data_IF_039145935701
#
_entry.id   IF_039145935701
#
_cell.length_a   1.000
_cell.length_b   1.000
_cell.length_c   1.000
_cell.angle_alpha   90.00
_cell.angle_beta   90.00
_cell.angle_gamma   90.00
#
_symmetry.space_group_name_H-M   'P 1'
#
loop_
_entity.id
_entity.type
_entity.pdbx_description
1 polymer ?
#
# COMPACT_ATOMS: atom_id res chain seq x y z
N UNK A 1 48.83 -22.76 -2.16
CA UNK A 1 47.86 -23.05 -0.76
C UNK A 1 48.13 -21.63 -0.26
N UNK A 2 47.50 -20.64 -1.02
CA UNK A 2 47.43 -19.04 0.14
C UNK A 2 46.08 -18.76 0.19
N UNK A 3 44.78 -19.45 -0.40
CA UNK A 3 43.60 -18.39 -0.54
C UNK A 3 42.34 -19.29 0.46
N UNK A 4 42.67 -20.63 1.10
CA UNK A 4 41.91 -21.21 1.98
C UNK A 4 41.55 -20.66 3.23
N UNK A 5 42.28 -19.59 3.84
CA UNK A 5 42.00 -19.05 4.82
C UNK A 5 41.70 -18.10 4.72
N UNK A 6 41.49 -17.47 3.89
CA UNK A 6 40.92 -15.87 3.83
C UNK A 6 39.15 -16.24 3.37
N UNK A 7 38.53 -17.14 2.57
CA UNK A 7 37.37 -18.06 2.72
C UNK A 7 36.68 -17.77 4.14
N UNK A 8 37.33 -18.81 4.50
CA UNK A 8 36.82 -18.91 5.96
C UNK A 8 36.48 -17.95 7.15
N UNK A 9 37.47 -16.58 6.68
CA UNK A 9 37.63 -15.54 7.74
C UNK A 9 36.18 -14.35 7.02
N UNK A 10 36.61 -14.48 6.00
CA UNK A 10 34.74 -13.97 5.09
C UNK A 10 33.36 -14.60 5.56
N UNK A 11 33.70 -15.70 5.66
CA UNK A 11 32.16 -16.03 6.18
C UNK A 11 31.61 -16.21 7.55
N UNK A 12 33.01 -16.34 8.15
CA UNK A 12 32.43 -15.74 9.74
C UNK A 12 31.60 -14.13 10.10
N UNK A 13 32.34 -13.45 9.10
CA UNK A 13 31.90 -12.09 8.94
C UNK A 13 30.44 -11.90 8.80
N UNK A 14 29.92 -12.57 7.28
CA UNK A 14 28.83 -13.09 7.23
C UNK A 14 27.77 -13.25 8.19
N UNK A 15 28.36 -14.52 8.57
CA UNK A 15 27.68 -15.16 10.27
C UNK A 15 27.29 -14.18 11.32
N UNK A 16 28.35 -13.30 11.35
CA UNK A 16 28.35 -12.69 12.44
C UNK A 16 27.20 -11.02 12.27
N UNK A 17 27.96 -10.32 11.16
CA UNK A 17 27.31 -9.10 10.50
C UNK A 17 25.96 -9.51 10.52
N UNK A 18 25.39 -10.43 9.45
CA UNK A 18 24.38 -10.71 8.87
C UNK A 18 22.78 -10.77 9.59
N UNK A 19 23.06 -10.94 10.89
CA UNK A 19 21.98 -11.58 11.96
C UNK A 19 21.52 -10.43 12.36
N UNK A 20 22.29 -8.94 12.69
CA UNK A 20 21.72 -7.92 13.34
C UNK A 20 21.19 -6.91 12.46
N UNK A 21 20.90 -7.68 11.35
CA UNK A 21 20.32 -6.16 10.50
C UNK A 21 18.94 -6.20 10.37
N UNK A 22 18.33 -7.64 10.29
CA UNK A 22 16.99 -7.64 9.44
C UNK A 22 15.54 -7.82 10.65
N UNK A 23 16.17 -7.46 11.17
CA UNK A 23 14.94 -7.41 12.85
C UNK A 23 14.54 -5.97 12.57
N UNK A 24 15.05 -4.93 12.17
CA UNK A 24 14.30 -3.52 12.67
C UNK A 24 13.01 -2.88 11.43
N UNK A 25 12.18 -3.64 10.65
CA UNK A 25 11.64 -3.23 9.70
C UNK A 25 10.57 -3.38 9.03
N UNK A 26 9.81 -4.27 10.68
CA UNK A 26 8.31 -4.97 10.41
C UNK A 26 7.02 -3.60 11.45
N UNK A 27 7.22 -2.65 11.96
CA UNK A 27 6.29 -1.37 12.13
C UNK A 27 6.13 -0.80 10.83
N UNK A 28 5.53 -1.27 9.88
CA UNK A 28 4.74 -0.65 9.19
C UNK A 28 3.48 -0.10 9.80
N UNK A 29 3.04 1.24 10.11
CA UNK A 29 2.19 1.27 11.47
C UNK A 29 1.06 1.59 10.41
N UNK A 30 0.51 0.72 10.93
CA UNK A 30 -0.75 0.42 9.90
C UNK A 30 -2.10 1.13 10.81
N UNK A 31 -2.00 2.44 10.11
CA UNK A 31 -2.92 3.87 9.82
C UNK A 31 -4.12 2.86 10.92
N UNK A 32 -4.66 3.46 12.20
CA UNK A 32 -5.96 2.71 12.35
C UNK A 32 -7.04 3.58 10.78
N UNK A 33 -8.12 2.97 10.83
CA UNK A 33 -8.69 2.82 9.19
C UNK A 33 -9.89 4.09 9.87
N UNK A 34 -9.46 5.00 8.90
CA UNK A 34 -9.75 6.57 9.25
C UNK A 34 -11.51 6.23 8.84
N UNK A 35 -12.07 6.32 9.80
CA UNK A 35 -13.66 6.07 9.83
C UNK A 35 -14.47 6.72 8.65
N UNK A 36 -14.88 6.30 7.97
CA UNK A 36 -14.98 7.12 6.37
C UNK A 36 -16.22 7.58 6.60
N UNK A 37 -16.23 8.82 7.24
CA UNK A 37 -17.93 9.47 7.33
C UNK A 37 -17.58 10.43 5.76
N UNK A 38 -19.14 9.80 5.67
CA UNK A 38 -19.69 10.58 4.08
C UNK A 38 -21.19 11.14 4.35
N UNK A 39 -21.45 11.94 3.96
CA UNK A 39 -22.52 12.74 3.77
C UNK A 39 -23.39 11.71 2.79
N UNK A 40 -24.67 11.51 3.19
CA UNK A 40 -25.97 10.85 2.43
C UNK A 40 -26.38 11.79 1.48
N UNK A 41 -25.46 12.28 0.27
CA UNK A 41 -25.44 12.89 -0.82
C UNK A 41 -25.49 12.10 -2.02
N UNK A 42 -26.64 11.91 -2.80
CA UNK A 42 -26.82 11.06 -3.91
C UNK A 42 -26.13 11.92 -5.49
N UNK A 43 -24.98 11.38 -5.61
CA UNK A 43 -24.16 12.30 -6.73
C UNK A 43 -23.29 11.21 -7.24
N UNK A 44 -23.89 10.16 -8.13
CA UNK A 44 -23.30 9.06 -8.79
C UNK A 44 -21.85 9.13 -9.63
N UNK A 45 -20.97 8.29 -9.03
CA UNK A 45 -19.72 8.58 -10.11
C UNK A 45 -19.40 7.02 -10.43
N UNK A 46 -18.55 6.47 -11.83
CA UNK A 46 -18.26 5.38 -11.58
C UNK A 46 -16.88 5.39 -12.05
N UNK A 47 -16.23 4.27 -11.47
CA UNK A 47 -14.92 4.00 -10.84
C UNK A 47 -14.90 3.37 -11.70
N UNK A 48 -13.38 2.84 -12.48
CA UNK A 48 -12.51 2.03 -13.15
C UNK A 48 -12.66 0.34 -12.74
N UNK A 49 -13.04 0.13 -11.69
CA UNK A 49 -13.67 -1.16 -11.31
C UNK A 49 -14.74 -1.36 -11.81
N UNK A 50 -15.55 -0.97 -12.70
CA UNK A 50 -16.98 -0.53 -13.79
C UNK A 50 -18.24 -0.44 -12.48
N UNK A 51 -18.11 -0.50 -11.53
CA UNK A 51 -19.26 0.10 -10.37
C UNK A 51 -19.13 1.70 -10.03
N UNK A 52 -20.62 1.34 -9.80
CA UNK A 52 -21.58 3.26 -9.41
C UNK A 52 -21.22 3.32 -8.00
N UNK A 53 -20.82 4.30 -7.74
CA UNK A 53 -20.48 4.96 -6.16
C UNK A 53 -21.96 5.32 -6.04
N UNK A 54 -22.49 6.01 -4.70
CA UNK A 54 -23.25 6.88 -4.45
C UNK A 54 -22.71 8.22 -4.78
N UNK A 55 -21.84 8.81 -4.18
CA UNK A 55 -21.00 10.09 -4.42
C UNK A 55 -19.51 9.51 -4.60
N UNK A 56 -18.42 10.93 -4.78
CA UNK A 56 -17.01 10.44 -4.46
C UNK A 56 -16.26 10.08 -3.07
N UNK A 57 -17.14 10.30 -2.04
CA UNK A 57 -16.61 10.33 -0.68
C UNK A 57 -16.97 8.49 -0.85
N UNK A 58 -17.53 7.87 -0.80
CA UNK A 58 -18.17 6.31 -0.72
C UNK A 58 -16.88 5.71 -1.76
N UNK A 59 -16.74 6.60 -2.97
CA UNK A 59 -15.84 5.52 -3.94
C UNK A 59 -14.54 5.51 -2.67
N UNK A 60 -13.72 6.36 -2.83
CA UNK A 60 -12.84 7.02 -1.52
C UNK A 60 -12.71 5.82 -1.03
N UNK A 61 -14.01 5.99 0.20
CA UNK A 61 -13.49 4.81 1.37
C UNK A 61 -13.52 3.44 0.82
N UNK A 62 -14.48 3.03 -0.26
CA UNK A 62 -13.60 2.12 -1.18
C UNK A 62 -12.88 1.58 -1.75
N UNK A 63 -11.67 2.76 -1.14
CA UNK A 63 -10.62 2.51 -2.02
C UNK A 63 -10.34 2.94 -3.07
N UNK A 64 -11.18 3.41 -4.06
CA UNK A 64 -11.23 3.79 -5.62
C UNK A 64 -10.67 4.96 -6.08
N UNK A 65 -10.27 5.17 -7.16
CA UNK A 65 -9.77 6.32 -7.92
C UNK A 65 -9.91 6.71 -9.13
N UNK A 66 -9.78 7.87 -9.49
CA UNK A 66 -9.99 7.90 -11.40
C UNK A 66 -11.68 8.19 -11.77
N UNK A 67 -12.39 8.12 -10.60
CA UNK A 67 -14.03 8.08 -10.80
C UNK A 67 -14.65 9.10 -11.41
N UNK A 68 -15.38 9.06 -11.99
CA UNK A 68 -16.15 10.43 -13.50
C UNK A 68 -17.47 10.49 -12.94
N UNK A 69 -17.98 11.26 -12.92
CA UNK A 69 -19.44 11.43 -12.79
C UNK A 69 -20.09 10.62 -13.66
N UNK A 70 -21.26 9.88 -13.39
CA UNK A 70 -22.68 8.85 -13.73
C UNK A 70 -23.19 9.71 -14.19
N UNK A 71 -23.19 9.68 -15.63
CA UNK A 71 -24.32 10.19 -16.27
C UNK A 71 -24.86 11.38 -16.39
N UNK A 72 -23.37 12.37 -16.66
CA UNK A 72 -23.41 13.72 -16.15
C UNK A 72 -22.63 14.16 -17.47
N UNK A 73 -23.29 14.06 -18.98
CA UNK A 73 -23.35 14.70 -20.05
C UNK A 73 -24.11 14.86 -20.88
N UNK A 74 -25.09 15.41 -20.78
CA UNK A 74 -25.62 16.11 -21.65
C UNK A 74 -25.77 17.34 -21.21
N UNK A 75 -25.04 18.04 -21.91
CA UNK A 75 -25.54 19.28 -21.99
C UNK A 75 -24.54 19.29 -23.71
#
# INVERSE_FOLDING_TARGET
MKNLKKFGMVSLVVAVCGVAVMAVQTTFAARPPRECICLDIYRPVICPNGLIYPNDCYARCAGQRNCVLWGGDTE
#
